data_IF_559492239368
#
_entry.id   IF_559492239368
#
_cell.length_a   1.000
_cell.length_b   1.000
_cell.length_c   1.000
_cell.angle_alpha   90.00
_cell.angle_beta   90.00
_cell.angle_gamma   90.00
#
_symmetry.space_group_name_H-M   'P 1'
#
loop_
_entity.id
_entity.type
_entity.pdbx_description
1 polymer ?
#
# COMPACT_ATOMS: atom_id res chain seq x y z
N UNK A 1 5.29 4.75 14.55
CA UNK A 1 6.72 5.09 15.43
C UNK A 1 7.32 5.79 13.84
N UNK A 2 8.07 7.28 14.88
CA UNK A 2 8.85 8.08 13.96
C UNK A 2 10.26 7.56 13.91
N UNK A 3 10.93 7.02 14.51
CA UNK A 3 12.03 6.62 14.68
C UNK A 3 12.84 6.05 13.64
N UNK A 4 13.92 6.31 13.06
CA UNK A 4 14.51 5.79 12.08
C UNK A 4 14.90 4.00 11.90
N UNK A 5 15.02 3.73 13.38
CA UNK A 5 14.99 2.28 13.95
C UNK A 5 13.60 1.87 13.69
N UNK A 6 12.43 2.32 13.94
CA UNK A 6 11.28 1.51 13.79
C UNK A 6 11.15 1.62 12.29
N UNK A 7 11.97 2.43 11.54
CA UNK A 7 11.44 2.27 9.89
C UNK A 7 12.49 1.10 8.93
N UNK A 8 13.35 1.24 9.99
CA UNK A 8 14.74 -0.06 9.46
C UNK A 8 14.17 -1.27 9.76
N UNK A 9 13.73 -1.69 11.15
CA UNK A 9 12.80 -2.61 11.14
C UNK A 9 11.11 -3.21 10.20
N UNK A 10 10.82 -1.95 9.73
CA UNK A 10 9.62 -2.07 9.16
C UNK A 10 10.40 -2.58 7.46
N UNK A 11 11.15 -2.17 7.31
CA UNK A 11 11.74 -2.39 5.91
C UNK A 11 12.77 -3.97 6.21
N UNK A 12 13.37 -3.99 7.21
CA UNK A 12 13.88 -5.87 7.80
C UNK A 12 12.36 -6.69 7.07
N UNK A 13 11.64 -6.35 6.99
CA UNK A 13 10.25 -7.03 7.08
C UNK A 13 10.15 -7.90 5.95
N UNK A 14 10.61 -7.15 4.47
CA UNK A 14 11.41 -7.42 3.09
C UNK A 14 12.46 -8.45 2.73
N UNK A 15 13.07 -9.41 4.13
CA UNK A 15 13.71 -9.99 3.51
C UNK A 15 14.14 -10.69 4.96
N UNK A 16 13.97 -10.06 5.48
CA UNK A 16 13.89 -11.34 7.04
C UNK A 16 12.63 -12.21 7.46
N UNK A 17 13.37 -13.36 7.84
CA UNK A 17 11.89 -14.56 8.15
C UNK A 17 11.35 -14.46 9.07
N UNK A 18 11.98 -13.13 10.12
CA UNK A 18 11.80 -12.88 11.70
C UNK A 18 12.06 -11.85 11.97
N UNK A 19 11.97 -10.57 12.42
CA UNK A 19 11.99 -9.06 13.09
C UNK A 19 12.25 -9.49 14.80
N UNK A 20 12.94 -9.00 15.57
CA UNK A 20 12.60 -8.71 16.87
C UNK A 20 11.44 -8.67 17.19
N UNK A 21 10.50 -7.63 16.93
CA UNK A 21 9.35 -6.94 17.31
C UNK A 21 8.33 -7.72 17.12
N UNK A 22 8.66 -8.95 15.95
CA UNK A 22 7.45 -10.15 15.03
C UNK A 22 8.06 -11.19 16.26
N UNK A 23 8.69 -11.61 16.83
CA UNK A 23 9.04 -12.39 18.00
C UNK A 23 8.30 -12.08 19.53
N UNK A 24 8.93 -11.13 19.73
CA UNK A 24 8.33 -10.00 20.78
C UNK A 24 6.80 -10.30 20.80
N UNK A 25 6.27 -10.27 19.90
CA UNK A 25 4.65 -9.71 19.62
C UNK A 25 4.53 -11.52 19.65
N UNK A 26 4.50 -12.10 18.92
CA UNK A 26 3.95 -13.67 19.46
C UNK A 26 4.80 -14.66 20.43
N UNK A 27 5.82 -13.77 21.54
CA UNK A 27 5.84 -14.40 22.98
C UNK A 27 4.67 -13.79 23.50
N UNK A 28 4.65 -12.55 23.63
CA UNK A 28 3.57 -11.76 24.26
C UNK A 28 2.32 -11.74 24.31
N UNK A 29 1.94 -12.57 23.09
CA UNK A 29 0.69 -12.64 22.72
C UNK A 29 0.11 -14.30 23.05
N UNK A 30 1.44 -15.49 23.23
CA UNK A 30 1.38 -16.53 23.71
C UNK A 30 1.31 -16.11 26.01
N UNK A 31 2.09 -14.81 25.97
CA UNK A 31 1.98 -14.46 27.39
C UNK A 31 0.99 -14.12 28.30
N UNK A 32 0.10 -13.19 27.65
CA UNK A 32 -1.46 -12.69 27.82
C UNK A 32 -2.47 -13.88 27.73
N UNK A 33 -2.44 -14.82 26.46
CA UNK A 33 -3.42 -16.10 26.26
C UNK A 33 -3.34 -17.26 27.29
N UNK A 34 -1.84 -17.16 28.21
CA UNK A 34 -1.83 -18.13 29.22
C UNK A 34 -2.90 -17.86 30.67
N UNK A 35 -2.92 -16.06 29.94
CA UNK A 35 -3.64 -15.52 31.75
C UNK A 35 -5.35 -15.98 31.21
N UNK A 36 -6.13 -16.18 30.67
CA UNK A 36 -7.35 -16.41 29.74
C UNK A 36 -7.60 -17.79 29.38
N UNK A 37 -8.61 -18.01 29.56
CA UNK A 37 -9.31 -19.21 28.44
C UNK A 37 -10.25 -18.81 27.28
N UNK A 38 -10.42 -17.37 27.47
CA UNK A 38 -11.28 -16.85 26.57
C UNK A 38 -10.80 -16.78 24.99
N UNK A 39 -12.05 -16.67 23.99
CA UNK A 39 -11.67 -16.61 22.85
C UNK A 39 -10.96 -15.50 22.80
N UNK A 40 -9.96 -15.01 21.54
CA UNK A 40 -9.01 -14.09 21.33
C UNK A 40 -9.42 -13.16 20.24
N UNK A 41 -9.28 -11.86 20.17
CA UNK A 41 -8.70 -10.75 18.99
C UNK A 41 -7.44 -10.34 19.11
N UNK A 42 -7.12 -10.60 17.50
CA UNK A 42 -5.53 -10.19 18.20
C UNK A 42 -5.48 -8.88 16.51
N UNK A 43 -5.45 -7.98 16.91
CA UNK A 43 -5.04 -6.96 15.63
C UNK A 43 -4.18 -6.10 16.12
N UNK A 44 -3.92 -4.75 15.19
CA UNK A 44 -2.60 -3.75 15.41
C UNK A 44 -3.13 -2.60 14.04
N UNK A 45 -2.42 -1.65 14.16
CA UNK A 45 -2.47 -0.28 13.31
C UNK A 45 -1.11 -0.37 12.52
N UNK A 46 -0.85 -0.14 11.10
CA UNK A 46 0.53 0.38 10.44
C UNK A 46 1.59 -0.92 10.85
N UNK A 47 2.73 -0.93 11.40
CA UNK A 47 3.36 -1.99 12.23
C UNK A 47 2.92 -2.84 13.54
N UNK A 48 2.06 -2.80 13.53
CA UNK A 48 1.26 -3.50 14.99
C UNK A 48 0.05 -4.20 13.98
N UNK A 49 0.08 -3.88 12.45
CA UNK A 49 -1.26 -4.68 11.78
C UNK A 49 -0.47 -6.36 11.20
N UNK A 50 0.69 -5.45 10.78
CA UNK A 50 2.31 -6.81 10.57
C UNK A 50 2.26 -7.81 11.44
N UNK A 51 2.81 -7.23 13.24
CA UNK A 51 2.80 -7.70 14.18
C UNK A 51 2.08 -8.25 14.63
N UNK A 52 0.35 -7.98 14.47
CA UNK A 52 -0.50 -8.64 14.89
C UNK A 52 -0.67 -10.10 14.47
N UNK A 53 -0.67 -10.07 12.71
CA UNK A 53 -1.03 -11.09 11.78
C UNK A 53 0.57 -12.04 12.21
N UNK A 54 1.62 -11.42 12.25
CA UNK A 54 2.86 -12.29 12.76
C UNK A 54 2.69 -13.28 13.67
N UNK A 55 2.12 -12.51 15.02
CA UNK A 55 2.12 -13.08 16.28
C UNK A 55 0.83 -14.15 16.43
N UNK A 56 -0.25 -14.00 15.59
CA UNK A 56 -1.42 -14.80 15.42
C UNK A 56 -0.98 -16.36 14.68
N UNK A 57 0.12 -16.05 13.49
CA UNK A 57 0.53 -17.02 12.67
C UNK A 57 1.74 -18.00 13.88
N UNK A 58 2.41 -17.14 13.88
CA UNK A 58 3.66 -17.95 15.02
C UNK A 58 3.60 -18.53 16.67
N UNK A 59 2.15 -17.91 17.42
CA UNK A 59 2.23 -18.65 18.31
C UNK A 59 1.65 -19.63 18.73
N UNK A 60 1.85 -20.33 19.54
CA UNK A 60 1.54 -21.61 20.28
C UNK A 60 0.47 -22.32 19.42
N UNK A 61 0.06 -23.41 19.29
CA UNK A 61 -0.87 -24.14 18.27
C UNK A 61 -2.50 -23.89 19.67
N UNK A 62 -2.32 -24.04 20.59
CA UNK A 62 -3.32 -23.75 21.33
C UNK A 62 -4.02 -22.48 21.22
N UNK A 63 -3.37 -21.52 21.53
CA UNK A 63 -3.63 -20.21 21.69
C UNK A 63 -4.21 -20.06 20.00
N UNK A 64 -3.54 -20.49 18.84
CA UNK A 64 -4.54 -19.89 17.78
C UNK A 64 -5.58 -20.69 17.27
N UNK A 65 -5.06 -21.55 18.00
CA UNK A 65 -6.93 -22.05 17.91
C UNK A 65 -8.18 -21.44 18.67
N UNK A 66 -7.77 -20.60 19.31
CA UNK A 66 -8.38 -20.15 20.20
C UNK A 66 -8.73 -18.36 19.39
N UNK A 67 -7.61 -18.57 18.62
CA UNK A 67 -7.83 -16.69 17.82
C UNK A 67 -9.19 -17.31 17.22
N UNK A 68 -10.28 -16.03 17.25
CA UNK A 68 -11.11 -15.59 16.32
C UNK A 68 -11.23 -14.60 15.03
N UNK A 69 -10.39 -13.89 15.28
CA UNK A 69 -9.79 -12.94 14.32
C UNK A 69 -8.67 -11.66 14.51
N UNK A 70 -7.82 -11.75 13.29
CA UNK A 70 -6.71 -11.10 12.88
C UNK A 70 -7.22 -9.88 12.18
N UNK A 71 -6.88 -8.56 12.98
CA UNK A 71 -7.34 -7.54 12.06
C UNK A 71 -6.02 -6.80 12.16
N UNK A 72 -5.22 -6.76 10.51
CA UNK A 72 -3.97 -5.25 10.38
C UNK A 72 -5.18 -4.80 9.34
N UNK A 73 -4.87 -3.14 10.65
CA UNK A 73 -5.58 -2.14 10.05
C UNK A 73 -4.40 -1.09 9.09
N UNK A 74 -4.43 -1.03 8.05
CA UNK A 74 -3.38 -1.09 7.41
C UNK A 74 -2.00 -0.68 7.53
N UNK A 75 -1.58 -2.26 8.03
CA UNK A 75 -0.24 -2.51 8.01
C UNK A 75 0.29 -3.30 6.75
N UNK A 76 1.53 -3.41 6.58
CA UNK A 76 2.22 -3.85 5.90
C UNK A 76 2.02 -5.10 5.93
N UNK A 77 2.45 -5.67 4.68
CA UNK A 77 2.44 -7.25 4.83
C UNK A 77 3.65 -8.25 5.06
N UNK A 78 4.16 -9.41 4.16
CA UNK A 78 5.29 -9.90 4.41
C UNK A 78 6.35 -10.18 3.12
N UNK A 79 7.26 -10.95 3.58
CA UNK A 79 8.11 -10.96 2.34
C UNK A 79 7.45 -12.79 1.85
N UNK A 80 7.94 -12.96 0.63
CA UNK A 80 8.09 -14.49 0.18
C UNK A 80 7.80 -15.67 1.47
N UNK A 81 8.78 -15.66 2.02
CA UNK A 81 9.42 -16.69 3.27
C UNK A 81 8.01 -17.11 4.35
N UNK A 82 7.78 -15.97 4.56
CA UNK A 82 6.65 -15.64 5.66
C UNK A 82 5.12 -16.03 5.02
N UNK A 83 4.57 -15.46 3.99
CA UNK A 83 3.92 -15.72 3.32
C UNK A 83 3.40 -17.18 2.25
N UNK A 84 5.14 -17.73 2.49
CA UNK A 84 4.63 -19.16 1.69
C UNK A 84 4.96 -20.28 3.45
N UNK A 85 4.90 -19.58 4.21
CA UNK A 85 4.93 -20.64 5.79
C UNK A 85 3.29 -21.64 6.45
N UNK A 86 3.30 -22.21 6.29
CA UNK A 86 2.50 -23.51 6.62
C UNK A 86 1.31 -22.52 7.55
N UNK A 87 2.33 -22.14 8.86
CA UNK A 87 1.55 -21.22 10.14
C UNK A 87 0.67 -19.77 9.67
N UNK A 88 1.36 -19.47 8.78
CA UNK A 88 0.74 -18.61 8.14
C UNK A 88 -0.25 -18.64 7.65
N UNK A 89 -0.22 -19.65 6.49
CA UNK A 89 -1.61 -19.72 5.85
C UNK A 89 -2.47 -20.58 7.41
N UNK A 90 -2.43 -21.18 7.76
CA UNK A 90 -2.83 -21.60 8.67
C UNK A 90 -4.32 -20.66 9.28
N UNK A 91 -4.02 -18.91 9.55
CA UNK A 91 -4.33 -17.90 9.78
C UNK A 91 -5.27 -16.95 8.95
N UNK A 92 -5.02 -17.51 7.85
CA UNK A 92 -5.56 -17.13 6.69
C UNK A 92 -7.23 -16.36 6.83
N UNK A 93 -7.96 -17.36 7.17
CA UNK A 93 -9.78 -17.33 7.31
C UNK A 93 -9.99 -16.47 8.41
N UNK A 94 -8.82 -16.37 9.35
CA UNK A 94 -9.36 -15.59 10.38
C UNK A 94 -8.99 -13.63 10.11
N UNK A 95 -8.29 -13.88 9.13
CA UNK A 95 -7.60 -12.35 9.08
C UNK A 95 -8.50 -11.19 8.35
N UNK A 96 -8.50 -10.19 9.14
CA UNK A 96 -9.06 -9.12 8.27
C UNK A 96 -7.78 -8.09 7.96
N UNK A 97 -7.65 -8.02 6.38
CA UNK A 97 -7.29 -6.85 5.99
C UNK A 97 -8.25 -5.38 5.70
N UNK A 98 -8.00 -4.47 6.62
CA UNK A 98 -8.63 -3.30 6.44
C UNK A 98 -7.26 -1.78 5.44
N UNK A 99 -7.96 -1.35 4.90
CA UNK A 99 -6.79 -0.32 4.08
C UNK A 99 -7.95 0.44 3.72
N UNK A 100 -7.38 1.97 3.65
CA UNK A 100 -8.41 2.57 3.16
C UNK A 100 -7.83 3.23 1.64
N UNK A 101 -8.90 3.38 0.82
CA UNK A 101 -8.63 3.80 -0.48
C UNK A 101 -7.21 4.37 -1.11
N UNK A 102 -6.45 4.70 -0.07
CA UNK A 102 -5.56 5.78 -0.73
C UNK A 102 -4.07 5.32 -0.34
N UNK A 103 -4.56 3.79 0.84
CA UNK A 103 -3.55 3.13 1.54
C UNK A 103 -2.04 3.33 0.93
N UNK A 104 -0.98 3.77 1.33
CA UNK A 104 0.48 3.85 1.33
C UNK A 104 1.40 2.32 1.89
N UNK A 105 1.06 2.15 2.92
CA UNK A 105 1.57 1.10 3.60
C UNK A 105 1.00 -0.15 3.77
N UNK A 106 -0.53 -0.37 3.87
CA UNK A 106 -1.39 -1.60 3.93
C UNK A 106 -1.32 -2.05 2.15
N UNK A 107 -0.46 -2.01 1.22
CA UNK A 107 0.19 -1.60 0.24
C UNK A 107 1.56 -2.76 0.03
N UNK A 108 2.25 -2.57 0.85
CA UNK A 108 3.13 -2.93 0.88
C UNK A 108 3.45 -4.21 1.46
N UNK A 109 4.59 -4.73 0.43
CA UNK A 109 4.75 -6.44 0.54
C UNK A 109 3.65 -7.38 0.40
N UNK A 110 3.97 -8.63 0.86
CA UNK A 110 2.96 -9.86 -0.31
C UNK A 110 1.47 -10.39 1.10
N UNK A 111 0.67 -10.48 0.43
CA UNK A 111 -0.31 -10.36 1.54
C UNK A 111 -1.46 -11.82 0.84
N UNK A 112 -1.62 -12.78 1.17
CA UNK A 112 -2.43 -13.95 0.48
C UNK A 112 -3.88 -13.71 0.76
N UNK A 113 -4.13 -12.78 1.63
CA UNK A 113 -5.79 -12.60 1.98
C UNK A 113 -6.42 -11.20 0.99
N UNK A 114 -7.70 -11.23 1.08
CA UNK A 114 -7.99 -10.07 0.16
C UNK A 114 -8.61 -8.89 1.10
N UNK A 115 -8.45 -7.68 0.37
CA UNK A 115 -7.79 -6.44 0.90
C UNK A 115 -9.43 -6.14 1.26
N UNK A 116 -10.07 -5.71 2.44
CA UNK A 116 -11.12 -4.60 3.01
C UNK A 116 -10.46 -3.25 2.17
N UNK A 117 -11.23 -2.40 1.64
CA UNK A 117 -11.07 -1.19 0.98
C UNK A 117 -11.98 -0.33 1.61
N UNK A 118 -11.24 0.86 2.46
CA UNK A 118 -12.66 1.32 2.96
C UNK A 118 -12.45 2.78 3.06
N UNK A 119 -13.79 3.30 2.70
CA UNK A 119 -13.63 4.79 2.37
C UNK A 119 -12.57 5.49 3.48
N UNK A 120 -12.27 6.91 2.91
CA UNK A 120 -11.58 8.21 4.04
C UNK A 120 -11.75 9.26 3.71
N UNK A 121 -12.27 10.35 4.82
CA UNK A 121 -12.09 12.06 4.36
C UNK A 121 -11.29 12.66 4.48
N UNK A 122 -9.58 12.19 4.63
CA UNK A 122 -8.85 12.66 4.78
C UNK A 122 -8.06 12.42 3.12
N UNK A 123 -7.55 13.74 2.53
CA UNK A 123 -6.62 13.95 1.31
C UNK A 123 -5.11 13.63 0.87
N UNK A 124 -4.93 12.92 0.40
CA UNK A 124 -3.50 12.24 0.03
C UNK A 124 -3.38 11.35 0.92
N UNK A 125 -3.16 9.85 0.57
CA UNK A 125 -2.44 8.68 1.08
C UNK A 125 -2.23 8.69 2.15
N UNK A 126 -0.80 9.35 3.00
CA UNK A 126 -0.32 9.43 3.99
C UNK A 126 -1.25 9.98 5.11
N UNK A 127 -2.10 10.89 4.46
CA UNK A 127 -2.89 11.56 5.35
C UNK A 127 -4.10 10.64 6.30
N UNK A 128 -4.41 9.42 5.23
CA UNK A 128 -5.13 8.27 5.13
C UNK A 128 -5.08 7.34 5.85
N UNK A 129 -3.52 6.84 5.95
CA UNK A 129 -3.00 6.10 7.08
C UNK A 129 -3.68 6.31 8.49
N UNK A 130 -4.09 8.06 8.99
CA UNK A 130 -4.58 7.96 10.26
C UNK A 130 -6.21 7.12 10.32
N UNK A 131 -6.28 5.89 11.16
CA UNK A 131 -7.79 5.21 11.25
C UNK A 131 -9.03 6.67 11.51
N UNK A 132 -8.90 7.49 12.12
CA UNK A 132 -9.77 8.51 12.77
C UNK A 132 -10.16 9.34 11.47
N UNK A 133 -9.74 8.90 10.13
CA UNK A 133 -10.30 9.12 8.85
C UNK A 133 -11.55 8.46 7.89
N UNK A 134 -11.46 7.19 8.90
CA UNK A 134 -11.76 6.17 8.23
C UNK A 134 -13.11 6.42 8.57
N UNK A 135 -14.04 6.40 7.16
CA UNK A 135 -15.47 6.82 7.48
C UNK A 135 -16.50 5.06 7.90
N UNK A 136 -17.13 5.48 8.98
CA UNK A 136 -18.46 4.44 9.60
C UNK A 136 -19.69 4.52 9.69
N UNK A 137 -20.11 3.52 9.26
CA UNK A 137 -21.45 3.56 8.74
C UNK A 137 -22.41 2.81 9.90
N UNK A 138 -23.69 2.50 9.88
CA UNK A 138 -24.77 1.85 11.11
C UNK A 138 -23.84 1.05 11.19
N UNK A 139 -23.42 -0.24 10.50
CA UNK A 139 -23.29 -1.26 10.86
C UNK A 139 -21.54 -1.59 10.55
N UNK A 140 -20.42 -1.01 10.12
CA UNK A 140 -19.10 -1.19 10.51
C UNK A 140 -18.80 -0.47 9.10
N UNK A 141 -17.52 -0.53 8.51
CA UNK A 141 -17.00 0.89 7.79
C UNK A 141 -17.48 0.79 6.80
N UNK A 142 -17.91 1.87 6.17
CA UNK A 142 -18.16 2.25 4.62
C UNK A 142 -17.38 1.59 3.75
N UNK A 143 -17.65 0.73 2.48
CA UNK A 143 -16.74 0.27 1.40
C UNK A 143 -16.28 1.28 0.68
N UNK A 144 -15.50 1.46 0.15
CA UNK A 144 -14.68 1.85 -1.11
C UNK A 144 -14.85 0.90 -2.37
N UNK A 145 -15.30 0.80 -3.59
CA UNK A 145 -15.16 0.78 -4.56
C UNK A 145 -14.16 -0.16 -5.26
N UNK A 146 -12.70 0.78 -4.89
CA UNK A 146 -11.42 0.91 -5.35
C UNK A 146 -10.38 1.38 -4.56
N UNK A 147 -9.28 1.19 -5.01
CA UNK A 147 -8.22 1.26 -4.44
C UNK A 147 -8.02 2.75 -5.54
N UNK A 148 -7.77 3.80 -4.65
CA UNK A 148 -6.92 5.09 -5.80
C UNK A 148 -5.74 4.50 -6.81
N UNK A 149 -5.80 5.35 -8.01
CA UNK A 149 -5.03 5.31 -8.73
C UNK A 149 -3.17 5.07 -8.21
N UNK A 150 -3.07 6.30 -7.16
CA UNK A 150 -1.80 6.08 -6.30
C UNK A 150 -1.71 5.47 -5.89
N UNK A 151 -2.19 4.34 -5.32
CA UNK A 151 -2.44 3.30 -3.73
C UNK A 151 -2.04 2.07 -5.18
N UNK A 152 -3.00 1.73 -6.68
CA UNK A 152 -2.89 0.77 -7.23
C UNK A 152 -1.39 0.69 -7.71
N UNK A 153 -0.93 1.94 -8.26
CA UNK A 153 0.42 1.94 -8.90
C UNK A 153 1.51 1.37 -7.92
N UNK A 154 1.30 2.00 -6.07
CA UNK A 154 2.42 1.64 -5.79
C UNK A 154 2.03 -0.19 -5.15
N UNK A 155 1.25 -0.41 -5.33
CA UNK A 155 0.95 -1.73 -4.90
C UNK A 155 1.98 -2.63 -6.24
N UNK A 156 1.21 -2.71 -7.34
CA UNK A 156 2.11 -3.32 -8.41
C UNK A 156 3.23 -2.89 -8.48
N UNK A 157 3.61 -1.51 -8.68
CA UNK A 157 5.20 -1.11 -8.78
C UNK A 157 5.97 -2.06 -7.49
N UNK A 158 5.23 -2.11 -6.45
CA UNK A 158 5.94 -2.82 -5.46
C UNK A 158 6.35 -4.82 -5.72
N UNK A 159 5.10 -4.86 -6.15
CA UNK A 159 4.94 -6.07 -6.49
C UNK A 159 5.74 -6.66 -7.67
N UNK A 160 6.46 -5.97 -8.83
CA UNK A 160 6.72 -6.16 -9.85
C UNK A 160 8.59 -5.70 -9.14
N UNK A 161 8.41 -4.85 -8.28
CA UNK A 161 10.12 -4.51 -7.80
C UNK A 161 10.70 -5.87 -6.91
N UNK A 162 9.88 -6.51 -6.36
CA UNK A 162 10.07 -7.51 -5.17
C UNK A 162 10.39 -8.64 -5.87
N UNK A 163 9.80 -9.14 -6.75
CA UNK A 163 10.11 -10.13 -7.60
C UNK A 163 11.09 -10.10 -8.64
N UNK A 164 12.16 -8.90 -8.63
CA UNK A 164 13.21 -8.52 -9.42
C UNK A 164 14.72 -8.85 -8.81
N UNK A 165 14.38 -8.46 -7.36
CA UNK A 165 15.55 -8.50 -6.46
C UNK A 165 15.61 -9.64 -5.53
N UNK A 166 16.78 -10.16 -5.57
CA UNK A 166 17.41 -11.25 -4.63
C UNK A 166 16.82 -10.41 -3.37
N UNK A 167 17.37 -11.91 -2.20
CA UNK A 167 16.95 -11.33 -0.90
C UNK A 167 18.53 -10.31 -0.38
N UNK A 168 19.68 -10.50 -1.04
CA UNK A 168 20.94 -10.08 -0.64
C UNK A 168 20.60 -8.43 -1.13
N UNK A 169 20.58 -8.45 -2.30
CA UNK A 169 20.31 -6.89 -2.50
C UNK A 169 18.85 -6.34 -1.59
N UNK A 170 17.98 -7.00 -1.76
CA UNK A 170 17.02 -5.91 -0.69
C UNK A 170 17.45 -5.78 0.51
N UNK A 171 18.46 -6.31 1.37
CA UNK A 171 19.04 -6.20 2.39
C UNK A 171 20.06 -5.20 2.73
N UNK A 172 21.17 -5.52 1.55
CA UNK A 172 22.10 -4.42 1.46
C UNK A 172 21.27 -3.04 1.08
N UNK A 173 20.22 -2.57 0.50
CA UNK A 173 19.67 -1.84 -0.04
C UNK A 173 19.06 -1.03 0.96
N UNK A 174 18.44 -1.54 1.98
CA UNK A 174 17.96 -1.31 3.41
C UNK A 174 19.01 -0.73 4.21
N UNK A 175 19.99 -1.44 4.44
CA UNK A 175 21.35 -1.39 5.72
C UNK A 175 22.10 0.08 4.70
N UNK A 176 21.90 0.22 3.45
CA UNK A 176 23.10 1.22 3.37
C UNK A 176 21.78 2.67 3.11
N UNK A 177 20.38 3.11 3.03
CA UNK A 177 19.77 3.79 3.06
C UNK A 177 19.66 4.07 4.32
N UNK A 178 19.95 3.15 4.79
CA UNK A 178 19.49 3.68 6.87
C UNK A 178 20.50 4.24 7.59
N UNK A 179 21.82 2.73 7.43
CA UNK A 179 22.90 3.51 7.72
C UNK A 179 23.57 4.49 7.13
N UNK A 180 23.50 5.24 6.25
CA UNK A 180 23.68 6.86 5.65
C UNK A 180 22.49 7.53 6.68
N UNK A 181 21.59 7.35 6.39
CA UNK A 181 20.81 8.32 6.90
C UNK A 181 20.89 8.55 8.51
N UNK A 182 21.53 7.59 9.13
CA UNK A 182 21.81 7.54 10.62
C UNK A 182 23.10 8.22 11.00
N UNK A 183 24.13 8.05 10.00
CA UNK A 183 25.22 8.68 9.75
C UNK A 183 25.30 10.45 9.55
N UNK A 184 24.10 10.53 9.27
CA UNK A 184 23.61 12.39 9.20
C UNK A 184 23.53 12.66 10.64
N UNK A 185 23.26 11.94 11.37
CA UNK A 185 22.39 12.30 12.68
C UNK A 185 20.66 12.61 12.97
N UNK A 186 20.29 12.11 11.67
CA UNK A 186 18.88 12.30 12.21
C UNK A 186 18.49 10.88 13.12
N UNK A 187 17.24 11.29 13.69
CA UNK A 187 16.80 9.96 14.65
C UNK A 187 15.32 9.86 14.43
N UNK A 188 14.73 10.81 13.59
CA UNK A 188 13.20 10.76 12.71
C UNK A 188 12.96 10.81 11.63
N UNK A 189 12.25 10.48 10.90
CA UNK A 189 11.93 10.54 9.62
C UNK A 189 10.78 12.21 10.02
N UNK A 190 10.78 12.74 10.47
CA UNK A 190 10.02 14.16 10.80
C UNK A 190 11.70 15.22 10.77
N UNK A 191 12.65 15.31 11.23
CA UNK A 191 13.62 15.89 10.93
C UNK A 191 14.14 16.12 9.67
N UNK A 192 14.13 14.46 8.57
CA UNK A 192 14.33 14.49 7.86
C UNK A 192 13.82 15.24 6.50
N UNK A 193 11.78 15.08 6.90
CA UNK A 193 10.99 15.97 5.76
C UNK A 193 10.90 17.63 6.35
N UNK A 194 11.83 18.07 7.23
CA UNK A 194 11.86 19.33 7.60
C UNK A 194 13.25 19.68 6.79
N UNK A 195 14.03 18.84 6.52
CA UNK A 195 15.17 19.73 5.68
C UNK A 195 15.82 18.25 4.44
N UNK A 196 14.60 18.01 3.55
CA UNK A 196 14.50 17.53 2.62
C UNK A 196 15.91 17.14 1.70
N UNK A 197 16.61 18.60 1.65
CA UNK A 197 17.95 18.67 0.60
C UNK A 197 19.15 18.52 1.34
N UNK A 198 19.33 18.56 2.42
CA UNK A 198 19.85 17.89 2.89
C UNK A 198 20.70 16.71 3.16
N UNK A 199 19.33 15.29 3.49
CA UNK A 199 19.13 14.41 3.83
C UNK A 199 19.44 13.44 2.19
N UNK A 200 18.96 14.38 1.32
CA UNK A 200 18.60 13.46 -0.46
C UNK A 200 20.33 13.63 -0.39
N UNK A 201 20.75 15.14 -0.60
CA UNK A 201 22.77 15.19 -0.25
C UNK A 201 24.10 14.24 0.00
N UNK A 202 22.62 13.85 1.36
CA UNK A 202 24.05 12.76 2.11
C UNK A 202 23.60 11.48 1.86
N UNK A 203 22.31 11.02 1.11
CA UNK A 203 22.33 10.06 0.74
C UNK A 203 23.05 9.77 -0.80
N UNK A 204 23.40 10.76 -1.55
CA UNK A 204 23.78 11.02 -2.32
C UNK A 204 25.33 10.85 -2.54
N UNK A 205 25.72 11.37 -1.25
CA UNK A 205 27.76 11.36 -0.85
C UNK A 205 27.76 10.35 -0.44
N UNK A 206 26.66 9.82 0.55
CA UNK A 206 27.62 8.28 0.97
C UNK A 206 26.99 7.32 -0.40
N UNK A 207 26.15 7.48 -0.75
CA UNK A 207 26.26 6.20 -1.99
C UNK A 207 27.77 6.51 -3.08
N UNK A 208 28.19 7.77 -3.16
CA UNK A 208 29.32 7.57 -3.88
C UNK A 208 30.65 7.12 -2.72
N UNK A 209 30.30 7.00 -1.60
CA UNK A 209 31.44 6.15 -0.70
C UNK A 209 31.10 5.13 -0.61
N UNK A 210 30.48 4.49 -0.97
CA UNK A 210 30.55 2.80 -0.97
C UNK A 210 31.41 2.15 -1.67
N UNK A 211 31.79 1.11 -1.72
CA UNK A 211 32.60 0.36 -2.98
C UNK A 211 31.49 0.18 -4.05
N UNK A 212 32.26 -0.16 -5.20
CA UNK A 212 31.68 0.34 -6.48
C UNK A 212 30.44 -0.89 -6.58
N UNK A 213 30.83 -1.87 -5.97
CA UNK A 213 29.29 -3.11 -5.95
C UNK A 213 28.74 -2.94 -5.30
N UNK A 214 28.47 -1.92 -4.56
CA UNK A 214 27.44 -1.93 -3.84
C UNK A 214 26.70 -0.15 -4.70
N UNK A 215 27.21 0.80 -5.18
CA UNK A 215 27.06 1.50 -5.75
C UNK A 215 25.59 1.04 -6.67
N UNK A 216 26.68 0.13 -7.39
CA UNK A 216 26.11 -0.32 -8.70
C UNK A 216 24.85 -0.94 -8.24
N UNK A 217 24.63 -1.58 -6.92
CA UNK A 217 23.32 -2.63 -6.72
C UNK A 217 22.04 -1.48 -6.54
N UNK A 218 23.05 -0.19 -5.65
CA UNK A 218 21.55 0.54 -5.41
C UNK A 218 20.99 1.26 -6.40
N UNK A 219 21.84 1.75 -7.58
CA UNK A 219 21.38 1.95 -8.49
C UNK A 219 20.67 1.53 -9.94
N UNK A 220 21.06 0.04 -9.25
CA UNK A 220 20.14 -0.92 -10.14
C UNK A 220 18.68 -1.44 -9.40
N UNK A 221 18.83 -1.38 -8.10
CA UNK A 221 17.60 -0.94 -7.05
C UNK A 221 16.79 -0.01 -7.85
N UNK A 222 16.93 1.03 -7.96
CA UNK A 222 16.70 2.22 -8.26
C UNK A 222 15.84 2.27 -9.42
N UNK A 223 16.86 1.74 -10.74
CA UNK A 223 16.30 1.90 -11.72
C UNK A 223 14.87 0.63 -12.03
N UNK A 224 15.69 -0.30 -11.78
CA UNK A 224 14.00 -1.29 -11.50
C UNK A 224 12.59 -1.03 -10.92
N UNK A 225 12.74 0.07 -9.85
CA UNK A 225 11.36 0.55 -8.77
C UNK A 225 11.11 1.48 -9.81
N UNK A 226 11.76 2.42 -10.79
CA UNK A 226 11.51 3.33 -11.86
C UNK A 226 11.24 2.56 -13.26
N UNK A 227 11.41 1.47 -13.55
CA UNK A 227 10.94 0.87 -14.37
C UNK A 227 9.31 0.36 -13.94
N UNK A 228 9.59 -0.61 -12.84
CA UNK A 228 7.96 -0.90 -12.78
C UNK A 228 7.02 0.03 -12.47
N UNK A 229 7.41 1.12 -11.94
CA UNK A 229 6.15 2.19 -11.94
C UNK A 229 6.12 2.49 -13.70
N UNK A 230 6.59 2.78 -13.92
CA UNK A 230 6.71 3.22 -15.49
C UNK A 230 5.73 2.17 -16.35
N UNK A 231 6.21 0.71 -16.25
CA UNK A 231 5.13 -0.49 -16.89
C UNK A 231 3.87 -0.26 -16.02
N UNK A 232 3.48 -0.14 -14.97
CA UNK A 232 2.08 -0.04 -14.60
C UNK A 232 1.55 1.09 -14.75
N UNK A 233 2.23 2.28 -14.92
CA UNK A 233 1.37 3.76 -15.48
C UNK A 233 1.47 3.33 -16.82
N UNK A 234 1.93 2.95 -17.63
CA UNK A 234 1.31 2.01 -19.32
C UNK A 234 0.50 1.08 -19.02
N UNK A 235 0.16 0.36 -18.30
CA UNK A 235 -0.62 -1.12 -18.16
C UNK A 235 -1.85 0.02 -17.51
N UNK A 236 -1.95 0.44 -16.98
CA UNK A 236 -3.45 1.31 -16.15
C UNK A 236 -3.62 2.07 -17.25
N UNK A 237 -2.77 2.94 -17.98
CA UNK A 237 -3.18 4.16 -19.19
C UNK A 237 -3.79 3.19 -20.42
N UNK A 238 -3.31 1.87 -20.51
CA UNK A 238 -3.89 1.35 -21.87
C UNK A 238 -5.27 1.13 -21.14
N UNK A 239 -5.95 0.16 -19.76
CA UNK A 239 -6.80 -0.37 -19.39
C UNK A 239 -8.23 0.77 -19.41
N UNK A 240 -7.49 2.15 -18.84
CA UNK A 240 -8.62 3.19 -19.18
C UNK A 240 -8.55 3.85 -20.57
N UNK A 241 -7.67 3.58 -21.10
CA UNK A 241 -8.25 3.90 -23.02
C UNK A 241 -8.88 2.54 -23.77
N UNK A 242 -8.93 1.69 -23.00
CA UNK A 242 -9.84 0.56 -23.41
C UNK A 242 -11.17 0.55 -22.84
N UNK A 243 -11.70 1.04 -21.37
CA UNK A 243 -13.01 1.23 -21.43
C UNK A 243 -13.70 2.53 -21.86
N UNK A 244 -12.88 3.29 -21.97
CA UNK A 244 -13.05 5.11 -23.00
C UNK A 244 -13.80 4.55 -24.41
N UNK A 245 -12.97 3.28 -24.66
CA UNK A 245 -13.32 2.72 -26.26
C UNK A 245 -14.11 2.00 -25.88
N UNK A 246 -14.97 1.18 -25.26
CA UNK A 246 -16.03 0.22 -25.01
C UNK A 246 -17.08 0.77 -24.92
N UNK A 247 -16.97 2.25 -24.38
CA UNK A 247 -18.46 3.13 -23.64
C UNK A 247 -19.05 4.07 -24.90
N UNK A 248 -18.26 4.10 -26.39
CA UNK A 248 -19.26 4.80 -27.36
C UNK A 248 -20.59 4.18 -27.18
N UNK A 249 -21.65 4.90 -27.59
CA UNK A 249 -22.95 4.48 -28.35
C UNK A 249 -22.91 4.26 -29.80
N UNK A 250 -22.68 3.26 -30.35
CA UNK A 250 -23.28 3.14 -31.82
C UNK A 250 -24.44 3.55 -32.43
N UNK A 251 -24.37 5.68 -32.93
CA UNK A 251 -25.11 5.96 -33.63
C UNK A 251 -25.95 5.31 -34.87
N UNK A 252 -26.55 4.57 -34.10
CA UNK A 252 -28.15 4.03 -35.43
C UNK A 252 -28.30 5.47 -36.23
N UNK A 253 -28.26 4.75 -37.41
CA UNK A 253 -28.60 5.18 -38.77
C UNK A 253 -29.92 5.48 -39.23
N UNK A 254 -30.88 5.75 -38.83
CA UNK A 254 -32.34 6.00 -39.36
C UNK A 254 -32.35 7.01 -40.51
N UNK A 255 -32.12 6.69 -42.01
CA UNK A 255 -32.52 7.29 -42.81
C UNK A 255 -33.75 7.16 -43.43
N UNK A 256 -34.83 8.36 -43.51
CA UNK A 256 -36.36 8.26 -44.45
C UNK A 256 -37.36 7.45 -43.85
N UNK A 257 -38.23 8.06 -43.96
CA UNK A 257 -39.45 8.15 -44.76
C UNK A 257 -40.98 9.55 -44.54
N UNK A 258 -40.74 10.59 -45.50
CA UNK A 258 -41.99 11.64 -46.04
C UNK A 258 -42.41 12.31 -45.05
N UNK A 259 -43.59 13.20 -45.49
CA UNK A 259 -43.48 14.12 -46.29
C UNK A 259 -44.59 15.51 -45.92
N UNK A 260 -44.76 16.74 -46.72
CA UNK A 260 -45.55 17.87 -46.88
C UNK A 260 -46.04 18.28 -45.35
N UNK A 261 -45.88 19.87 -45.63
CA UNK A 261 -47.04 20.74 -45.96
C UNK A 261 -46.67 22.39 -45.54
N UNK A 262 -47.39 22.82 -46.32
CA UNK A 262 -46.37 24.45 -46.40
C UNK A 262 -47.43 25.09 -45.05
N UNK A 263 -46.82 26.47 -44.73
CA UNK A 263 -47.13 27.84 -44.95
C UNK A 263 -46.98 28.84 -44.33
N UNK A 264 -46.66 29.85 -44.93
CA UNK A 264 -46.77 31.27 -44.42
C UNK A 264 -46.58 31.88 -42.93
N UNK A 265 -46.13 32.85 -42.73
CA UNK A 265 -46.06 34.02 -43.06
C UNK A 265 -45.27 35.19 -41.70
N UNK A 266 -44.58 36.32 -42.17
CA UNK A 266 -44.85 37.40 -41.94
C UNK A 266 -43.70 37.94 -40.81
N UNK A 267 -42.69 38.53 -40.84
CA UNK A 267 -42.29 39.96 -40.44
C UNK A 267 -42.67 40.47 -38.89
N UNK A 268 -41.38 40.96 -38.49
CA UNK A 268 -40.58 42.39 -38.16
C UNK A 268 -39.66 42.53 -37.16
N UNK A 269 -38.62 43.16 -37.72
CA UNK A 269 -38.29 44.27 -37.13
C UNK A 269 -37.83 45.07 -36.28
N UNK A 270 -36.39 45.55 -35.89
CA UNK A 270 -36.22 46.29 -35.15
C UNK A 270 -35.39 45.74 -33.53
N UNK A 271 -34.28 45.86 -33.44
CA UNK A 271 -33.40 47.32 -33.26
C UNK A 271 -32.10 46.70 -32.30
N UNK A 272 -30.94 47.63 -32.61
CA UNK A 272 -29.72 48.16 -31.88
C UNK A 272 -30.22 48.74 -30.42
N UNK A 273 -29.89 48.77 -29.53
CA UNK A 273 -28.46 49.06 -29.15
C UNK A 273 -27.87 48.96 -27.80
N UNK A 274 -26.42 48.84 -27.16
CA UNK A 274 -25.90 49.49 -26.85
C UNK A 274 -25.29 48.25 -25.70
#
# INVERSE_FOLDING_TARGET
>A
DNSLVGWREDLNFSFMESTPAQLCAADYLDFEAERTSAVIRVGGHSKGGNLAMFAAAFCEDENKFRILKVYSNDGPGFNEIVVENENYKKILDKVDLIIPEGSLIGVLLFNKQDKQIVQSNARGGASQHNPYSWLVGKNGFLQAEKQSSISVLLDHTLDEWLKRLDRDKKQKFVNIVFDTLESTGAKTFSQINADKWTYYNAIAKAAMKLAPDQVGTIVEVLRQLLSAGKEVLISERKSSNREVKSGSPEKESESGLFEGEKSKEVSEKRKQSD
#
